data_IF_357691507284
#
_entry.id   IF_357691507284
#
_cell.length_a   1.000
_cell.length_b   1.000
_cell.length_c   1.000
_cell.angle_alpha   90.00
_cell.angle_beta   90.00
_cell.angle_gamma   90.00
#
_symmetry.space_group_name_H-M   'P 1'
#
loop_
_entity.id
_entity.type
_entity.pdbx_description
1 polymer ?
#
# COMPACT_ATOMS: atom_id res chain seq x y z
N UNK A 1 -32.94 36.34 -5.73
CA UNK A 1 -33.70 35.10 -5.54
C UNK A 1 -32.55 33.98 -5.87
N UNK A 2 -31.32 34.08 -7.15
CA UNK A 2 -31.01 33.24 -8.01
C UNK A 2 -29.71 33.00 -7.05
N UNK A 3 -28.89 33.85 -6.47
CA UNK A 3 -27.75 33.56 -5.99
C UNK A 3 -28.09 32.57 -4.63
N UNK A 4 -28.85 32.63 -4.04
CA UNK A 4 -28.75 31.99 -3.03
C UNK A 4 -29.50 30.23 -3.07
N UNK A 5 -30.20 30.22 -4.13
CA UNK A 5 -30.54 28.81 -4.45
C UNK A 5 -29.26 28.15 -5.49
N UNK A 6 -28.69 29.09 -5.81
CA UNK A 6 -27.27 28.16 -6.43
C UNK A 6 -26.24 28.05 -5.31
N UNK A 7 -26.07 28.82 -4.42
CA UNK A 7 -24.67 28.44 -3.23
C UNK A 7 -25.86 26.83 -2.46
N UNK A 8 -26.98 26.66 -1.95
CA UNK A 8 -27.91 25.72 -1.64
C UNK A 8 -27.48 24.79 -2.78
N UNK A 9 -27.65 24.31 -4.22
CA UNK A 9 -27.18 23.38 -5.08
C UNK A 9 -25.71 23.22 -4.68
N UNK A 10 -24.89 24.43 -4.15
CA UNK A 10 -23.58 24.23 -4.32
C UNK A 10 -22.67 23.05 -2.92
N UNK A 11 -24.16 23.61 -2.09
CA UNK A 11 -23.94 22.81 -0.38
C UNK A 11 -24.11 21.76 -0.82
N UNK A 12 -25.20 21.44 -1.27
CA UNK A 12 -25.53 19.61 -1.56
C UNK A 12 -24.96 19.27 -2.27
N UNK A 13 -24.18 19.46 -3.10
CA UNK A 13 -23.53 18.66 -3.99
C UNK A 13 -22.14 18.49 -3.46
N UNK A 14 -21.46 19.58 -2.45
CA UNK A 14 -20.33 19.30 -1.66
C UNK A 14 -20.85 18.31 -0.82
N UNK A 15 -21.68 18.50 -0.03
CA UNK A 15 -22.40 17.10 1.12
C UNK A 15 -22.18 15.87 0.21
N UNK A 16 -23.36 15.68 -1.09
CA UNK A 16 -22.96 14.68 -1.51
C UNK A 16 -22.10 13.55 -2.23
N UNK A 17 -20.89 14.66 -2.28
CA UNK A 17 -19.15 14.32 -2.82
C UNK A 17 -18.83 13.85 -1.30
N UNK A 18 -19.14 14.17 0.06
CA UNK A 18 -18.03 13.71 1.30
C UNK A 18 -18.72 12.33 1.38
N UNK A 19 -19.65 12.31 1.28
CA UNK A 19 -19.86 10.50 1.50
C UNK A 19 -19.25 9.74 0.14
N UNK A 20 -19.17 9.56 -0.50
CA UNK A 20 -18.29 9.45 -1.25
C UNK A 20 -16.75 9.47 -1.53
N UNK A 21 -16.34 10.29 -0.83
CA UNK A 21 -14.85 10.25 -0.39
C UNK A 21 -14.42 9.49 0.77
N UNK A 22 -15.62 9.75 1.78
CA UNK A 22 -15.36 9.09 3.22
C UNK A 22 -15.37 7.58 3.01
N UNK A 23 -16.05 7.05 1.82
CA UNK A 23 -16.24 5.39 1.46
C UNK A 23 -14.88 4.91 0.89
N UNK A 24 -14.45 6.12 -0.43
CA UNK A 24 -13.00 5.94 -1.07
C UNK A 24 -11.89 5.82 0.26
N UNK A 25 -11.86 6.63 1.38
CA UNK A 25 -10.97 6.53 2.29
C UNK A 25 -10.68 5.12 3.09
N UNK A 26 -12.39 4.65 3.53
CA UNK A 26 -11.89 3.46 3.88
C UNK A 26 -11.81 2.32 3.24
N UNK A 27 -11.72 2.29 1.81
CA UNK A 27 -11.23 1.41 0.98
C UNK A 27 -10.28 1.81 1.09
N UNK A 28 -9.34 2.45 0.91
CA UNK A 28 -7.48 2.74 0.87
C UNK A 28 -7.20 2.40 2.11
N UNK A 29 -7.68 2.62 3.15
CA UNK A 29 -7.45 2.35 4.73
C UNK A 29 -7.19 0.91 4.62
N UNK A 30 -8.12 -0.19 4.49
CA UNK A 30 -8.26 -1.04 4.02
C UNK A 30 -7.04 -1.79 3.21
N UNK A 31 -6.68 -1.38 2.04
CA UNK A 31 -6.04 -1.72 1.35
C UNK A 31 -4.49 -1.47 1.75
N UNK A 32 -3.96 0.11 1.68
CA UNK A 32 -2.80 0.50 2.84
C UNK A 32 -2.80 -0.70 4.12
N UNK A 33 -3.52 -1.15 4.68
CA UNK A 33 -3.68 -2.20 5.89
C UNK A 33 -3.04 -3.70 5.19
N UNK A 34 -3.32 -4.23 4.28
CA UNK A 34 -3.35 -5.31 3.59
C UNK A 34 -2.46 -5.72 2.78
N UNK A 35 -1.59 -3.98 2.52
CA UNK A 35 -0.19 -3.99 1.69
C UNK A 35 0.30 -4.18 2.55
N UNK A 36 0.66 -3.52 3.46
CA UNK A 36 1.31 -3.74 5.16
C UNK A 36 1.38 -5.46 5.21
N UNK A 37 0.18 -5.46 5.47
CA UNK A 37 0.18 -7.23 5.91
C UNK A 37 1.62 -8.50 4.69
N UNK A 38 0.89 -7.74 3.50
CA UNK A 38 1.77 -8.38 2.61
C UNK A 38 3.30 -8.08 2.50
N UNK A 39 3.54 -7.12 2.54
CA UNK A 39 5.00 -6.82 2.88
C UNK A 39 5.59 -7.20 4.19
N UNK A 40 4.95 -7.41 5.31
CA UNK A 40 5.09 -8.07 6.48
C UNK A 40 5.17 -9.90 6.09
N UNK A 41 4.80 -10.38 5.45
CA UNK A 41 4.95 -11.57 4.83
C UNK A 41 5.97 -12.10 4.00
N UNK A 42 5.85 -10.92 2.84
CA UNK A 42 7.20 -11.37 2.05
C UNK A 42 8.36 -11.37 2.54
N UNK A 43 8.32 -9.90 4.15
CA UNK A 43 9.85 -10.20 4.75
C UNK A 43 9.98 -11.71 5.41
N UNK A 44 9.02 -12.17 5.72
CA UNK A 44 8.72 -13.48 6.68
C UNK A 44 9.50 -14.57 5.67
N UNK A 45 9.09 -14.44 4.58
CA UNK A 45 9.60 -15.01 3.28
C UNK A 45 11.07 -15.28 2.69
N UNK A 46 11.24 -13.99 2.88
CA UNK A 46 13.01 -13.53 2.27
C UNK A 46 14.08 -14.12 3.54
N UNK A 47 13.18 -13.73 4.71
CA UNK A 47 14.28 -14.17 6.21
C UNK A 47 14.09 -15.68 5.93
N UNK A 48 13.23 -16.65 6.03
CA UNK A 48 13.24 -18.26 5.64
C UNK A 48 14.37 -18.31 4.52
N UNK A 49 14.07 -17.83 3.03
CA UNK A 49 14.78 -18.38 1.97
C UNK A 49 16.36 -18.29 2.36
N UNK A 50 16.51 -16.70 3.33
CA UNK A 50 17.85 -16.55 3.56
C UNK A 50 18.53 -17.65 4.21
N UNK A 51 17.71 -17.71 5.44
CA UNK A 51 17.94 -19.41 6.67
C UNK A 51 18.37 -20.57 5.50
N UNK A 52 17.56 -21.01 4.88
CA UNK A 52 17.76 -21.72 3.86
C UNK A 52 18.78 -21.57 3.21
N UNK A 53 18.73 -20.98 2.16
CA UNK A 53 20.27 -20.66 1.41
C UNK A 53 21.69 -20.56 2.81
N UNK A 54 21.74 -19.81 3.71
CA UNK A 54 22.88 -20.33 4.60
C UNK A 54 23.42 -21.76 4.94
N UNK A 55 22.32 -22.44 5.41
CA UNK A 55 22.07 -24.14 5.53
C UNK A 55 22.55 -24.75 4.71
N UNK A 56 22.28 -24.59 2.96
CA UNK A 56 22.66 -24.79 2.19
C UNK A 56 23.90 -24.82 1.60
N UNK A 57 24.56 -23.48 2.04
CA UNK A 57 26.29 -23.13 2.09
C UNK A 57 27.26 -23.89 3.18
N UNK A 58 26.58 -24.29 4.33
CA UNK A 58 27.26 -24.90 5.83
C UNK A 58 27.51 -26.44 5.67
N UNK A 59 26.41 -26.82 4.52
CA UNK A 59 26.28 -28.34 4.00
C UNK A 59 27.63 -28.76 2.89
N UNK A 60 28.46 -27.51 2.35
CA UNK A 60 28.72 -28.10 1.44
C UNK A 60 30.20 -28.62 1.46
N UNK A 61 30.58 -28.95 3.38
CA UNK A 61 32.04 -28.79 3.34
C UNK A 61 32.75 -30.32 3.22
N UNK A 62 31.90 -31.30 2.77
CA UNK A 62 32.60 -32.78 2.73
C UNK A 62 31.64 -33.63 2.01
N UNK A 63 32.40 -33.88 0.56
CA UNK A 63 31.61 -34.34 -0.32
C UNK A 63 31.99 -34.88 -1.64
N UNK A 64 31.46 -36.67 -2.01
CA UNK A 64 32.29 -37.30 -3.15
C UNK A 64 32.28 -36.34 -3.81
N UNK A 65 32.36 -36.78 -5.28
CA UNK A 65 32.60 -35.40 -6.86
C UNK A 65 31.41 -35.62 -7.28
N UNK A 66 30.71 -36.60 -6.94
CA UNK A 66 28.94 -36.40 -7.76
C UNK A 66 27.92 -35.66 -6.53
N UNK A 67 28.62 -35.87 -5.11
CA UNK A 67 27.46 -35.18 -4.36
C UNK A 67 28.06 -33.07 -4.47
N UNK A 68 29.38 -33.34 -4.89
CA UNK A 68 29.42 -31.96 -5.08
C UNK A 68 28.97 -30.82 -5.97
N UNK A 69 28.46 -31.69 -7.02
CA UNK A 69 27.76 -31.58 -8.22
C UNK A 69 26.35 -31.03 -7.94
N UNK A 70 25.59 -31.72 -7.05
CA UNK A 70 24.27 -32.00 -6.62
C UNK A 70 24.14 -30.96 -5.09
N UNK A 71 25.22 -30.82 -4.61
CA UNK A 71 25.03 -30.05 -3.94
C UNK A 71 24.80 -27.98 -4.31
N UNK A 72 25.68 -28.36 -5.21
CA UNK A 72 26.47 -26.42 -5.73
C UNK A 72 25.11 -26.44 -6.47
N UNK A 73 23.75 -27.51 -7.37
CA UNK A 73 22.96 -27.48 -8.22
C UNK A 73 21.50 -26.96 -6.59
N UNK A 74 22.03 -27.62 -5.48
CA UNK A 74 21.15 -26.73 -4.79
C UNK A 74 20.92 -25.35 -3.96
N UNK A 75 22.52 -25.18 -4.13
CA UNK A 75 22.86 -23.97 -3.48
C UNK A 75 22.57 -22.44 -4.37
N UNK A 76 22.73 -23.15 -5.49
CA UNK A 76 21.92 -22.01 -7.12
C UNK A 76 20.53 -22.25 -6.94
N UNK A 77 19.92 -22.97 -6.70
CA UNK A 77 18.26 -23.00 -6.70
C UNK A 77 18.12 -22.22 -5.23
N UNK A 78 18.93 -22.47 -4.38
CA UNK A 78 17.87 -21.46 -2.97
C UNK A 78 18.68 -19.91 -3.32
N UNK A 79 19.81 -19.90 -4.12
CA UNK A 79 19.61 -18.31 -4.20
C UNK A 79 19.24 -18.09 -4.78
N UNK A 80 18.39 -18.47 -5.92
CA UNK A 80 17.72 -17.92 -7.06
C UNK A 80 16.58 -17.91 -6.33
N UNK A 81 15.57 -18.14 -5.31
CA UNK A 81 14.82 -18.53 -4.93
C UNK A 81 14.73 -17.34 -3.80
N UNK A 82 15.88 -17.09 -2.99
CA UNK A 82 16.11 -15.67 -2.50
C UNK A 82 16.33 -14.13 -2.88
N UNK A 83 16.71 -14.33 -4.37
CA UNK A 83 16.68 -13.40 -5.09
C UNK A 83 15.18 -12.74 -5.62
N UNK A 84 14.40 -14.08 -5.78
CA UNK A 84 12.66 -13.77 -6.09
C UNK A 84 12.16 -13.71 -5.00
N UNK A 85 12.75 -13.63 -3.75
CA UNK A 85 12.43 -13.34 -2.77
C UNK A 85 12.17 -11.57 -2.39
N UNK A 86 13.36 -11.68 -2.84
CA UNK A 86 13.72 -10.33 -1.99
C UNK A 86 13.09 -9.06 -3.47
N UNK A 87 12.86 -9.83 -4.56
CA UNK A 87 12.15 -8.71 -5.57
C UNK A 87 10.86 -8.85 -5.08
N UNK A 88 9.74 -9.67 -4.82
CA UNK A 88 8.54 -9.82 -4.24
C UNK A 88 8.89 -8.90 -2.97
N UNK A 89 9.47 -8.72 -2.33
CA UNK A 89 9.62 -8.49 -0.71
C UNK A 89 10.10 -6.54 -1.40
N UNK A 90 10.38 -5.80 -2.75
CA UNK A 90 10.87 -4.77 -3.11
C UNK A 90 9.67 -4.32 -3.94
N UNK A 91 8.65 -5.07 -4.72
CA UNK A 91 7.31 -4.88 -5.10
C UNK A 91 6.52 -4.36 -4.10
N UNK A 92 6.22 -5.41 -2.75
CA UNK A 92 5.41 -5.19 -1.93
C UNK A 92 5.36 -3.54 -0.96
N UNK A 93 6.75 -3.18 -0.95
CA UNK A 93 7.54 -2.30 -0.33
C UNK A 93 6.55 -1.41 -1.34
N UNK A 94 6.83 -0.97 -2.61
CA UNK A 94 6.91 -0.08 -3.94
C UNK A 94 4.94 -0.01 -3.61
N UNK A 95 4.66 -1.17 -3.72
CA UNK A 95 2.81 -0.92 -3.63
C UNK A 95 2.17 -0.21 -2.33
N UNK A 96 2.54 -0.46 -1.09
CA UNK A 96 2.87 -0.29 -0.03
C UNK A 96 2.47 1.34 0.11
N UNK A 97 3.89 1.48 -0.57
CA UNK A 97 4.54 3.33 -0.81
C UNK A 97 2.97 4.14 -1.53
N UNK A 98 2.86 3.34 -2.57
CA UNK A 98 1.81 4.10 -3.41
C UNK A 98 0.15 3.82 -2.88
N UNK A 99 0.07 3.13 -1.64
CA UNK A 99 -1.51 3.17 -1.58
C UNK A 99 -1.65 4.38 -0.23
N UNK A 100 -0.52 4.13 0.25
CA UNK A 100 -0.16 5.32 1.48
C UNK A 100 -0.09 6.48 0.86
N UNK A 101 0.44 6.61 -0.28
CA UNK A 101 0.28 8.06 -0.98
C UNK A 101 -0.57 8.28 -1.54
N UNK A 102 -1.94 7.36 -1.92
CA UNK A 102 -3.37 7.54 -2.54
C UNK A 102 -4.06 8.00 -0.99
N UNK A 103 -3.88 7.32 -0.02
CA UNK A 103 -4.80 7.60 0.75
C UNK A 103 -4.20 9.11 1.81
N UNK A 104 -2.79 9.45 1.51
CA UNK A 104 -2.76 11.27 1.94
C UNK A 104 -3.62 11.56 0.87
N UNK A 105 -3.41 11.81 -0.56
CA UNK A 105 -4.36 12.19 -1.10
C UNK A 105 -5.83 12.39 -1.37
N UNK A 106 -6.18 11.27 -0.66
CA UNK A 106 -7.75 11.20 -0.10
C UNK A 106 -8.16 12.19 0.99
N UNK A 107 -7.45 12.19 2.23
CA UNK A 107 -7.35 13.10 3.14
C UNK A 107 -7.42 14.20 2.66
N UNK A 108 -6.71 14.63 1.88
CA UNK A 108 -6.56 16.34 1.59
C UNK A 108 -7.61 16.32 0.73
N UNK A 109 -8.18 15.68 0.03
CA UNK A 109 -9.46 15.58 -0.74
C UNK A 109 -10.77 15.94 -0.06
N UNK A 110 -10.71 15.22 1.21
CA UNK A 110 -11.43 15.58 2.20
C UNK A 110 -11.48 16.82 2.71
N UNK A 111 -10.27 16.66 3.84
CA UNK A 111 -10.02 18.24 4.31
C UNK A 111 -10.68 19.56 2.82
N UNK A 112 -9.64 19.41 1.81
CA UNK A 112 -10.62 20.60 1.38
C UNK A 112 -11.76 20.72 0.63
N UNK A 113 -13.11 19.27 0.98
CA UNK A 113 -14.18 19.31 0.20
C UNK A 113 -15.16 19.92 1.83
N UNK A 114 -14.19 19.56 3.15
CA UNK A 114 -14.73 20.60 4.16
C UNK A 114 -14.76 22.14 4.78
N UNK A 115 -13.46 22.18 3.90
CA UNK A 115 -12.72 23.52 3.75
C UNK A 115 -13.76 24.64 3.07
N UNK A 116 -14.33 23.84 2.09
CA UNK A 116 -15.25 24.21 1.06
C UNK A 116 -17.04 24.47 1.62
N UNK A 117 -17.38 23.40 2.07
CA UNK A 117 -18.46 23.61 2.40
C UNK A 117 -18.63 24.58 4.18
N UNK A 118 -17.20 24.49 4.45
CA UNK A 118 -17.17 26.05 5.97
C UNK A 118 -17.78 26.90 5.11
N UNK A 119 -16.88 27.38 4.10
CA UNK A 119 -17.17 28.39 2.72
C UNK A 119 -18.76 28.68 2.45
N UNK A 120 -19.27 27.68 1.70
CA UNK A 120 -20.65 28.05 1.82
C UNK A 120 -21.49 27.83 3.11
N UNK A 121 -21.17 27.46 3.96
CA UNK A 121 -22.02 27.66 5.00
C UNK A 121 -22.49 29.39 5.49
N UNK A 122 -20.91 29.97 5.60
CA UNK A 122 -20.05 31.14 5.67
C UNK A 122 -21.24 32.51 4.38
N UNK A 123 -21.20 31.87 3.40
CA UNK A 123 -22.05 32.71 2.27
C UNK A 123 -23.67 32.48 2.55
N UNK A 124 -23.92 31.20 2.38
CA UNK A 124 -25.24 31.42 3.00
C UNK A 124 -26.12 32.05 4.24
N UNK A 125 -25.21 32.35 5.46
CA UNK A 125 -25.19 33.38 6.64
C UNK A 125 -25.20 34.33 6.45
N UNK A 126 -24.60 34.91 5.02
CA UNK A 126 -24.21 36.63 4.86
C UNK A 126 -25.35 36.50 3.43
N UNK A 127 -26.19 35.82 3.42
CA UNK A 127 -27.48 35.50 1.99
C UNK A 127 -28.79 35.52 2.65
N UNK A 128 -28.62 35.55 4.30
CA UNK A 128 -29.91 35.66 4.97
C UNK A 128 -30.40 36.75 5.19
#
# INVERSE_FOLDING_TARGET
>A
MSDRNGVLALAALAARREAGLRAALARLTVATRAAGDALASCKREHERQRAAWQRALACNGVYARREVVQASRAVERERAALADALSRQQAAYSHLQQTEAELRRQRERLHANARKQEKLRELLAQLR
#
